data_IF_022991030818
#
_entry.id   IF_022991030818
#
_cell.length_a   1.000
_cell.length_b   1.000
_cell.length_c   1.000
_cell.angle_alpha   90.00
_cell.angle_beta   90.00
_cell.angle_gamma   90.00
#
_symmetry.space_group_name_H-M   'P 1'
#
loop_
_entity.id
_entity.type
_entity.pdbx_description
1 polymer ?
#
# COMPACT_ATOMS: atom_id res chain seq x y z
N UNK A 1 -15.87 -1.64 -9.26
CA UNK A 1 -14.84 -2.91 -9.41
C UNK A 1 -13.97 -3.35 -8.03
N UNK A 2 -13.75 -3.94 -8.02
CA UNK A 2 -12.72 -4.94 -7.16
C UNK A 2 -11.08 -4.00 -7.55
N UNK A 3 -10.71 -3.94 -6.43
CA UNK A 3 -8.96 -3.38 -5.96
C UNK A 3 -8.06 -4.59 -6.67
N UNK A 4 -7.18 -4.16 -7.68
CA UNK A 4 -6.31 -5.22 -7.94
C UNK A 4 -5.07 -4.65 -8.45
N UNK A 5 -3.83 -5.18 -8.42
CA UNK A 5 -2.60 -4.54 -8.23
C UNK A 5 -2.56 -3.94 -7.23
N UNK A 6 -0.80 -3.11 -7.51
CA UNK A 6 -0.46 -2.57 -6.41
C UNK A 6 -0.87 -0.96 -6.33
N UNK A 7 -0.68 -0.53 -5.09
CA UNK A 7 -1.87 0.68 -4.27
C UNK A 7 -0.16 0.72 -3.37
N UNK A 8 -0.03 2.45 -4.09
CA UNK A 8 1.18 2.99 -3.54
C UNK A 8 0.31 4.20 -2.48
N UNK A 9 0.91 4.45 -1.33
CA UNK A 9 0.08 5.43 -0.23
C UNK A 9 1.36 6.26 0.06
N UNK A 10 1.38 7.69 -0.29
CA UNK A 10 2.25 8.62 -0.06
C UNK A 10 1.68 9.63 1.24
N UNK A 11 2.77 10.01 1.79
CA UNK A 11 2.83 10.96 2.83
C UNK A 11 2.93 12.43 2.58
N UNK A 12 2.56 13.42 3.15
CA UNK A 12 2.60 14.42 3.00
C UNK A 12 3.65 15.11 2.15
N UNK A 13 5.00 14.56 2.69
CA UNK A 13 6.41 15.24 2.06
C UNK A 13 6.53 14.51 0.54
N UNK A 14 5.60 13.23 0.33
CA UNK A 14 5.88 12.77 -0.94
C UNK A 14 6.73 11.82 -0.97
N UNK A 15 7.15 11.22 0.42
CA UNK A 15 7.80 9.74 0.66
C UNK A 15 6.39 8.45 0.73
N UNK A 16 6.76 7.61 0.63
CA UNK A 16 5.92 6.50 0.32
C UNK A 16 5.73 5.92 2.04
N UNK A 17 4.80 5.92 2.06
CA UNK A 17 3.94 5.21 3.30
C UNK A 17 3.78 4.02 3.87
N UNK A 18 3.03 3.21 2.44
CA UNK A 18 2.97 2.40 3.14
C UNK A 18 2.45 1.55 1.37
N UNK A 19 2.74 0.44 0.92
CA UNK A 19 2.31 -0.27 -0.51
C UNK A 19 1.61 -1.44 0.21
N UNK A 20 0.09 -2.05 -0.79
CA UNK A 20 -0.49 -2.75 -0.68
C UNK A 20 -0.60 -3.37 -1.84
N UNK A 21 -0.50 -4.69 -2.11
CA UNK A 21 -1.23 -5.60 -3.17
C UNK A 21 -2.29 -6.32 -3.15
N UNK A 22 -3.22 -5.82 -3.60
CA UNK A 22 -4.72 -6.70 -3.91
C UNK A 22 -4.85 -7.50 -5.12
N UNK A 23 -5.44 -8.03 -4.87
CA UNK A 23 -6.12 -9.41 -5.56
C UNK A 23 -7.71 -9.83 -5.53
N UNK A 24 -8.36 -9.14 -7.06
CA UNK A 24 -9.91 -9.76 -6.51
C UNK A 24 -10.25 -9.01 -5.19
N UNK A 25 -10.00 -7.73 -5.29
CA UNK A 25 -10.46 -6.95 -3.90
C UNK A 25 -10.12 -7.50 -2.17
N UNK A 26 -9.48 -8.66 -2.47
CA UNK A 26 -8.40 -9.20 -1.04
C UNK A 26 -7.28 -8.52 -1.17
N UNK A 27 -6.38 -7.84 -0.74
CA UNK A 27 -5.14 -7.31 0.23
C UNK A 27 -4.16 -8.73 0.68
N UNK A 28 -3.61 -9.04 -0.45
CA UNK A 28 -2.88 -9.69 -0.32
C UNK A 28 -1.13 -9.92 -0.09
N UNK A 29 -0.44 -8.48 0.57
CA UNK A 29 0.35 -8.01 0.96
C UNK A 29 0.34 -6.74 1.26
N UNK A 30 1.11 -6.14 2.57
CA UNK A 30 0.89 -5.05 3.23
C UNK A 30 2.62 -4.89 3.59
N UNK A 31 3.12 -3.63 3.00
CA UNK A 31 3.89 -3.23 3.55
C UNK A 31 4.00 -1.83 4.17
N UNK A 32 4.06 -1.53 5.13
CA UNK A 32 4.30 -0.25 6.13
C UNK A 32 5.73 0.49 5.57
N UNK A 33 5.94 1.28 5.28
CA UNK A 33 7.28 1.75 5.54
C UNK A 33 7.49 2.75 6.71
N UNK A 34 6.36 3.04 7.35
CA UNK A 34 6.45 4.00 8.88
C UNK A 34 7.05 3.74 9.37
N UNK A 35 8.09 3.56 9.93
CA UNK A 35 8.77 2.84 10.89
C UNK A 35 9.40 3.00 11.23
N UNK A 36 9.58 2.92 11.64
CA UNK A 36 10.33 3.00 12.58
C UNK A 36 10.69 2.15 12.67
N UNK A 37 10.72 2.24 13.05
CA UNK A 37 11.13 1.41 13.35
C UNK A 37 11.67 1.54 14.17
#
# INVERSE_FOLDING_TARGET
GKKTGTWTYYTILGDIEKTEIWKNGVKIFDSTDAESS
#
